data_IF_634063185032
#
_entry.id   IF_634063185032
#
_cell.length_a   1.000
_cell.length_b   1.000
_cell.length_c   1.000
_cell.angle_alpha   90.00
_cell.angle_beta   90.00
_cell.angle_gamma   90.00
#
_symmetry.space_group_name_H-M   'P 1'
#
loop_
_entity.id
_entity.type
_entity.pdbx_description
1 polymer ?
#
# COMPACT_ATOMS: atom_id res chain seq x y z
N UNK A 1 -0.79 -17.69 -7.36
CA UNK A 1 -1.71 -16.92 -8.43
C UNK A 1 -0.66 -16.06 -9.41
N UNK A 2 -0.90 -16.98 -10.28
CA UNK A 2 -0.59 -15.79 -11.43
C UNK A 2 -1.01 -14.70 -11.72
N UNK A 3 -0.54 -13.50 -11.24
CA UNK A 3 -1.26 -12.70 -10.75
C UNK A 3 -1.90 -11.86 -11.92
N UNK A 4 -3.44 -11.90 -12.05
CA UNK A 4 -4.43 -10.97 -13.03
C UNK A 4 -4.12 -9.68 -12.97
N UNK A 5 -3.31 -9.04 -13.97
CA UNK A 5 -2.31 -8.20 -14.17
C UNK A 5 -2.87 -6.91 -14.65
N UNK A 6 -2.60 -5.54 -13.62
CA UNK A 6 -3.22 -4.37 -13.82
C UNK A 6 -3.77 -4.28 -14.83
N UNK A 7 -5.29 -3.70 -15.27
CA UNK A 7 -6.18 -3.69 -16.52
C UNK A 7 -5.61 -2.04 -16.58
N UNK A 8 -5.22 -1.43 -17.61
CA UNK A 8 -5.75 -0.29 -18.51
C UNK A 8 -7.19 -0.09 -18.88
N UNK A 9 -7.61 0.92 -18.20
CA UNK A 9 -8.91 1.59 -18.71
C UNK A 9 -9.22 3.05 -19.28
N UNK A 10 -10.11 2.96 -20.32
CA UNK A 10 -10.08 4.63 -20.65
C UNK A 10 -12.13 4.62 -20.11
N UNK A 11 -11.66 5.59 -18.91
CA UNK A 11 -13.14 6.10 -18.67
C UNK A 11 -13.56 7.09 -19.43
N UNK A 12 -14.95 7.36 -19.45
CA UNK A 12 -15.57 9.11 -20.11
C UNK A 12 -16.59 9.02 -18.94
N UNK A 13 -15.93 10.48 -18.40
CA UNK A 13 -16.91 11.15 -17.19
C UNK A 13 -17.01 12.28 -17.19
N UNK A 14 -18.11 13.30 -16.27
CA UNK A 14 -18.21 13.99 -16.34
C UNK A 14 -18.10 14.68 -15.60
N UNK A 15 -17.32 16.07 -15.15
CA UNK A 15 -16.85 16.48 -13.71
C UNK A 15 -18.49 17.16 -13.20
N UNK A 16 -18.45 16.19 -11.71
CA UNK A 16 -19.39 17.17 -10.67
C UNK A 16 -19.35 17.77 -10.62
N UNK A 17 -20.28 18.52 -10.02
CA UNK A 17 -20.89 19.85 -9.20
C UNK A 17 -20.44 19.37 -7.42
N UNK A 18 -20.55 18.01 -7.40
CA UNK A 18 -20.46 17.78 -5.93
C UNK A 18 -19.45 18.18 -5.05
N UNK A 19 -19.58 18.30 -3.93
CA UNK A 19 -18.37 18.91 -2.63
C UNK A 19 -18.28 17.91 -2.14
N UNK A 20 -17.07 17.40 -1.92
CA UNK A 20 -17.13 16.64 -0.60
C UNK A 20 -17.86 16.24 0.74
N UNK A 21 -18.03 17.88 1.08
CA UNK A 21 -19.01 18.40 2.14
C UNK A 21 -20.43 17.75 1.73
N UNK A 22 -20.49 17.55 0.64
CA UNK A 22 -21.94 16.81 0.26
C UNK A 22 -22.74 15.99 -0.07
N UNK A 23 -20.93 14.88 0.02
CA UNK A 23 -21.37 13.32 -0.18
C UNK A 23 -21.66 12.52 1.45
N UNK A 24 -21.86 13.82 2.93
CA UNK A 24 -22.21 13.14 3.74
C UNK A 24 -23.49 12.04 4.14
N UNK A 25 -24.45 12.56 3.11
CA UNK A 25 -25.85 11.90 2.88
C UNK A 25 -25.64 10.71 1.94
N UNK A 26 -24.17 10.47 0.68
CA UNK A 26 -24.54 9.67 0.22
C UNK A 26 -24.30 8.32 0.93
N UNK A 27 -25.02 7.16 0.09
CA UNK A 27 -24.71 5.84 1.11
C UNK A 27 -23.29 5.40 0.34
N UNK A 28 -22.61 5.88 -0.41
CA UNK A 28 -21.52 5.06 -0.83
C UNK A 28 -20.72 6.00 -0.38
N UNK A 29 -20.74 7.10 0.59
CA UNK A 29 -19.75 8.17 0.78
C UNK A 29 -19.43 6.92 2.65
N UNK A 30 -17.76 6.74 2.66
CA UNK A 30 -18.01 6.25 4.21
C UNK A 30 -16.83 7.11 4.78
N UNK A 31 -16.81 8.69 4.18
CA UNK A 31 -16.51 9.60 5.25
C UNK A 31 -14.93 9.96 5.40
N UNK A 32 -14.14 8.23 5.12
CA UNK A 32 -12.83 8.85 5.12
C UNK A 32 -11.88 8.31 3.66
N UNK A 33 -11.73 9.84 3.15
CA UNK A 33 -11.02 9.96 2.36
C UNK A 33 -9.89 10.83 3.01
N UNK A 34 -8.25 9.66 2.12
CA UNK A 34 -7.15 10.67 2.06
C UNK A 34 -6.86 10.67 0.44
N UNK A 35 -5.87 11.94 0.72
CA UNK A 35 -5.05 12.27 -0.48
C UNK A 35 -3.60 10.98 -1.34
N UNK A 36 -3.93 10.51 -1.90
CA UNK A 36 -2.63 9.37 -2.85
C UNK A 36 -1.42 10.66 -2.93
N UNK A 37 -0.82 10.01 -2.47
CA UNK A 37 0.36 10.68 -2.73
C UNK A 37 0.92 12.81 -2.50
N UNK A 38 0.11 12.91 -1.77
CA UNK A 38 0.05 14.17 -1.27
C UNK A 38 0.05 14.42 0.19
N UNK A 39 0.56 15.09 1.24
CA UNK A 39 0.01 15.44 2.67
C UNK A 39 -0.89 16.24 2.50
N UNK A 40 -1.99 15.96 4.04
CA UNK A 40 -3.17 16.72 4.16
C UNK A 40 -4.31 15.69 4.05
N UNK A 41 -5.23 16.14 4.79
CA UNK A 41 -6.97 15.97 4.21
C UNK A 41 -7.54 16.55 3.33
N UNK A 42 -8.21 15.78 2.52
CA UNK A 42 -8.67 16.14 1.40
C UNK A 42 -10.01 17.57 1.84
N UNK A 43 -10.02 18.77 1.08
CA UNK A 43 -10.52 19.80 1.56
C UNK A 43 -12.22 19.57 1.11
N UNK A 44 -12.81 20.12 2.07
CA UNK A 44 -14.35 19.47 2.02
C UNK A 44 -15.39 20.75 0.80
N UNK A 45 -14.72 21.70 1.02
CA UNK A 45 -15.18 22.36 -0.38
C UNK A 45 -15.35 22.18 -2.21
N UNK A 46 -13.73 21.50 -1.45
CA UNK A 46 -13.43 21.31 -3.11
C UNK A 46 -14.51 19.84 -3.91
N UNK A 47 -14.63 19.99 -5.65
CA UNK A 47 -15.36 19.47 -5.75
C UNK A 47 -14.89 17.97 -6.39
N UNK A 48 -15.70 17.09 -6.41
CA UNK A 48 -15.74 15.78 -6.36
C UNK A 48 -15.85 14.70 -7.74
N UNK A 49 -14.93 14.54 -8.02
CA UNK A 49 -15.55 13.11 -9.37
C UNK A 49 -15.33 11.76 -9.02
N UNK A 50 -16.36 10.90 -9.22
CA UNK A 50 -16.18 9.53 -8.81
C UNK A 50 -15.72 8.97 -9.67
N UNK A 51 -14.65 8.05 -9.68
CA UNK A 51 -14.28 6.88 -10.87
C UNK A 51 -14.95 5.43 -10.31
N UNK A 52 -15.34 5.02 -11.73
CA UNK A 52 -16.01 3.83 -11.98
C UNK A 52 -15.46 2.55 -11.62
N UNK A 53 -14.09 2.61 -12.08
CA UNK A 53 -13.31 1.32 -11.45
C UNK A 53 -11.96 1.68 -10.60
N UNK A 54 -12.22 0.29 -9.40
CA UNK A 54 -11.06 1.09 -8.36
C UNK A 54 -10.98 -0.62 -7.94
N UNK A 55 -10.33 -0.69 -7.24
CA UNK A 55 -9.03 -0.18 -6.85
C UNK A 55 -8.02 0.50 -7.25
N UNK A 56 -7.59 1.81 -7.62
CA UNK A 56 -6.39 2.25 -8.43
C UNK A 56 -5.19 1.44 -8.19
N UNK A 57 -4.13 1.36 -9.08
CA UNK A 57 -2.92 0.98 -9.32
C UNK A 57 -2.02 1.90 -9.41
N UNK A 58 -2.41 2.81 -10.71
CA UNK A 58 -1.35 3.98 -10.99
C UNK A 58 -2.91 5.02 -11.85
N UNK A 59 -2.63 6.07 -11.82
CA UNK A 59 -3.49 7.44 -11.97
C UNK A 59 -1.99 8.10 -12.84
N UNK A 60 -2.83 8.96 -13.95
CA UNK A 60 -1.78 9.53 -14.92
C UNK A 60 -1.55 11.17 -13.60
N UNK A 61 -0.62 11.59 -13.63
CA UNK A 61 0.45 12.49 -13.29
C UNK A 61 -0.44 14.48 -13.51
N UNK A 62 -0.69 14.13 -14.95
CA UNK A 62 -1.03 15.22 -15.61
C UNK A 62 -2.13 14.28 -16.32
N UNK A 63 -3.27 15.36 -16.60
CA UNK A 63 -4.87 15.61 -16.99
C UNK A 63 -4.65 16.45 -18.06
N UNK A 64 -5.11 16.30 -19.41
CA UNK A 64 -5.52 17.45 -20.55
C UNK A 64 -7.01 17.30 -20.84
N UNK A 65 -7.34 18.39 -20.49
CA UNK A 65 -8.70 18.84 -21.00
C UNK A 65 -9.40 19.86 -21.96
N UNK A 66 -9.34 19.58 -23.29
CA UNK A 66 -9.36 20.43 -23.90
C UNK A 66 -7.97 20.76 -24.45
N UNK A 67 -7.30 22.04 -24.24
CA UNK A 67 -6.50 23.03 -24.60
C UNK A 67 -5.64 23.08 -23.06
N UNK A 68 -6.27 23.00 -21.90
CA UNK A 68 -5.70 22.96 -21.06
C UNK A 68 -4.87 21.33 -20.76
N UNK A 69 -3.65 21.86 -19.74
CA UNK A 69 -3.27 20.89 -18.39
C UNK A 69 -3.08 20.68 -17.11
N UNK A 70 -3.89 19.77 -16.52
CA UNK A 70 -4.47 19.80 -15.20
C UNK A 70 -2.94 18.74 -14.85
N UNK A 71 -2.42 19.52 -13.29
CA UNK A 71 -1.19 18.78 -12.64
C UNK A 71 -1.73 17.87 -11.51
N UNK A 72 -1.21 16.67 -11.03
CA UNK A 72 -1.52 16.45 -9.99
C UNK A 72 -0.97 16.97 -8.79
N UNK A 73 -1.58 16.98 -7.64
CA UNK A 73 -0.82 17.91 -6.57
C UNK A 73 -0.93 19.38 -6.34
N UNK A 74 -1.65 19.72 -7.74
CA UNK A 74 -1.76 21.76 -7.88
C UNK A 74 -3.01 21.68 -8.20
N UNK A 75 -4.15 20.86 -9.03
CA UNK A 75 -4.69 21.17 -9.67
C UNK A 75 -6.35 20.28 -9.18
N UNK A 76 -5.54 18.99 -9.26
CA UNK A 76 -6.58 17.95 -8.43
C UNK A 76 -5.43 16.65 -7.34
N UNK A 77 -6.22 16.10 -6.95
CA UNK A 77 -6.11 14.97 -5.95
C UNK A 77 -6.45 13.68 -6.13
N UNK A 78 -5.89 12.32 -6.03
CA UNK A 78 -6.36 11.48 -6.70
C UNK A 78 -7.00 10.77 -5.20
N UNK A 79 -8.18 11.00 -4.32
CA UNK A 79 -8.61 10.62 -3.22
C UNK A 79 -8.90 8.68 -3.29
N UNK A 80 -8.48 8.23 -2.10
CA UNK A 80 -8.37 6.67 -1.80
C UNK A 80 -9.66 6.92 -0.51
N UNK A 81 -10.51 5.79 -0.59
CA UNK A 81 -11.39 5.74 0.50
C UNK A 81 -11.02 4.83 1.61
N UNK A 82 -10.44 4.74 2.74
CA UNK A 82 -10.25 4.10 3.23
C UNK A 82 -11.70 3.82 4.92
N UNK A 83 -12.21 2.16 4.29
CA UNK A 83 -12.67 1.73 5.32
C UNK A 83 -12.46 1.30 6.63
N UNK A 84 -12.55 1.81 7.67
CA UNK A 84 -12.01 0.98 8.93
C UNK A 84 -12.87 -0.07 9.07
N UNK A 85 -14.10 -0.28 8.98
CA UNK A 85 -14.34 -1.58 9.06
C UNK A 85 -13.91 -2.97 8.38
N UNK A 86 -13.55 -2.88 7.50
CA UNK A 86 -13.27 -4.26 6.28
C UNK A 86 -11.62 -4.23 6.44
N UNK A 87 -10.71 -3.64 7.27
CA UNK A 87 -9.41 -3.98 7.05
C UNK A 87 -8.60 -3.18 5.70
N UNK A 88 -8.60 -1.67 6.31
CA UNK A 88 -7.84 -0.98 4.91
C UNK A 88 -8.10 -1.12 3.77
N UNK A 89 -9.00 -1.48 3.16
CA UNK A 89 -9.05 -0.67 1.77
C UNK A 89 -8.90 0.07 1.15
N UNK A 90 -7.79 0.51 0.86
CA UNK A 90 -7.83 1.44 -0.14
C UNK A 90 -8.61 1.90 -1.45
N UNK A 91 -9.86 1.85 -1.53
CA UNK A 91 -10.55 2.38 -2.76
C UNK A 91 -10.44 3.37 -3.33
N UNK A 92 -9.43 3.83 -4.26
CA UNK A 92 -9.40 5.18 -4.35
C UNK A 92 -11.01 5.60 -5.09
N UNK A 93 -11.59 6.06 -4.30
CA UNK A 93 -12.54 6.22 -4.97
C UNK A 93 -13.02 7.72 -6.07
N UNK A 94 -12.01 8.52 -6.17
CA UNK A 94 -12.37 10.10 -7.27
C UNK A 94 -10.85 10.69 -7.39
N UNK A 95 -11.57 11.99 -7.82
CA UNK A 95 -10.72 12.92 -8.19
C UNK A 95 -11.60 14.35 -7.14
N UNK A 96 -10.51 14.58 -6.26
CA UNK A 96 -10.77 15.88 -5.65
C UNK A 96 -10.31 16.88 -7.14
N UNK A 97 -11.12 17.96 -6.78
CA UNK A 97 -10.86 19.08 -7.97
C UNK A 97 -10.29 20.47 -7.14
N UNK A 98 -8.98 20.90 -6.89
CA UNK A 98 -8.86 22.64 -6.92
C UNK A 98 -9.67 23.33 -7.49
N UNK A 99 -9.63 24.82 -6.94
CA UNK A 99 -10.76 25.70 -7.42
C UNK A 99 -10.13 25.85 -8.56
N UNK A 100 -9.29 25.91 -9.05
CA UNK A 100 -8.43 25.87 -10.49
C UNK A 100 -8.95 24.64 -11.49
N UNK A 101 -9.17 23.55 -11.38
CA UNK A 101 -9.43 22.33 -12.00
C UNK A 101 -10.71 23.03 -12.49
N UNK A 102 -10.70 22.03 -14.28
CA UNK A 102 -12.17 22.54 -14.70
C UNK A 102 -13.52 22.75 -14.47
N UNK A 103 -14.20 23.47 -15.47
CA UNK A 103 -15.65 23.84 -14.89
C UNK A 103 -16.67 22.44 -14.84
N UNK A 104 -17.58 22.50 -13.87
CA UNK A 104 -18.47 22.00 -13.52
C UNK A 104 -19.51 21.60 -14.96
N UNK A 105 -19.61 20.18 -15.28
CA UNK A 105 -20.06 19.25 -17.18
C UNK A 105 -18.99 19.36 -17.93
N UNK A 106 -17.60 19.45 -17.47
CA UNK A 106 -16.84 19.71 -18.39
C UNK A 106 -16.51 17.78 -18.59
N UNK A 107 -16.50 17.58 -20.18
CA UNK A 107 -16.21 15.95 -19.94
C UNK A 107 -14.90 15.86 -19.91
N UNK A 108 -14.40 14.67 -19.22
CA UNK A 108 -13.17 14.37 -19.25
C UNK A 108 -12.89 12.80 -19.53
N UNK A 109 -12.22 12.67 -20.77
CA UNK A 109 -11.39 11.15 -21.00
C UNK A 109 -10.38 10.45 -19.64
N UNK A 110 -10.45 10.13 -19.19
CA UNK A 110 -9.23 9.31 -18.43
C UNK A 110 -8.54 7.78 -18.57
N UNK A 111 -7.44 8.06 -18.52
CA UNK A 111 -6.59 6.78 -18.79
C UNK A 111 -5.73 6.54 -17.37
N UNK A 112 -6.51 5.43 -16.75
CA UNK A 112 -5.66 4.89 -15.50
C UNK A 112 -6.04 3.11 -15.44
N UNK A 113 -5.08 2.87 -14.44
CA UNK A 113 -4.64 1.50 -14.09
C UNK A 113 -5.50 1.03 -12.91
N UNK A 114 -6.34 0.26 -12.93
CA UNK A 114 -6.83 -0.39 -11.68
C UNK A 114 -6.69 -2.00 -11.49
N UNK A 115 -7.07 -2.64 -10.32
CA UNK A 115 -7.33 -4.02 -10.09
C UNK A 115 -8.55 -4.70 -10.19
N UNK A 116 -8.65 -5.42 -11.29
CA UNK A 116 -9.87 -5.88 -11.88
C UNK A 116 -10.05 -7.58 -11.04
N UNK A 117 -9.27 -7.73 -9.69
CA UNK A 117 -9.09 -9.07 -9.43
C UNK A 117 -10.63 -8.76 -8.01
N UNK A 118 -10.90 -8.27 -7.81
CA UNK A 118 -12.20 -8.01 -6.53
C UNK A 118 -13.45 -8.07 -7.49
N UNK A 119 -13.46 -7.56 -8.65
CA UNK A 119 -14.70 -7.69 -9.41
C UNK A 119 -14.67 -9.18 -10.06
N UNK A 120 -13.54 -9.80 -10.78
CA UNK A 120 -13.34 -11.06 -11.11
C UNK A 120 -14.11 -12.01 -10.22
N UNK A 121 -13.30 -11.84 -8.93
CA UNK A 121 -13.52 -13.04 -7.72
C UNK A 121 -15.02 -12.84 -7.47
N UNK A 122 -15.76 -11.75 -7.30
CA UNK A 122 -16.99 -11.04 -6.95
C UNK A 122 -18.47 -12.00 -7.89
N UNK A 123 -17.35 -12.37 -9.20
CA UNK A 123 -18.80 -12.28 -10.09
C UNK A 123 -18.25 -13.99 -10.19
N UNK A 124 -17.59 -14.30 -9.90
CA UNK A 124 -16.96 -15.97 -9.67
C UNK A 124 -17.91 -16.48 -8.91
N UNK A 125 -17.30 -15.75 -7.27
CA UNK A 125 -17.94 -16.70 -6.21
C UNK A 125 -19.56 -16.35 -6.88
N UNK A 126 -20.14 -15.14 -6.78
CA UNK A 126 -21.33 -14.96 -6.50
C UNK A 126 -22.26 -15.97 -7.49
N UNK A 127 -21.47 -16.31 -8.92
CA UNK A 127 -22.31 -17.30 -9.47
C UNK A 127 -21.98 -18.77 -9.18
N UNK A 128 -21.01 -18.97 -8.53
CA UNK A 128 -20.83 -20.48 -7.54
C UNK A 128 -21.42 -20.59 -6.36
N UNK A 129 -21.76 -19.20 -5.41
CA UNK A 129 -22.40 -19.52 -3.99
C UNK A 129 -23.52 -20.48 -3.81
N UNK A 130 -23.34 -21.09 -2.71
CA UNK A 130 -24.80 -21.97 -2.65
C UNK A 130 -25.57 -20.84 -2.06
N UNK A 131 -26.96 -21.42 -1.92
CA UNK A 131 -28.39 -20.50 -1.49
C UNK A 131 -28.17 -20.38 0.13
N UNK A 132 -28.28 -18.97 0.16
CA UNK A 132 -28.05 -18.76 1.93
C UNK A 132 -26.52 -18.39 2.14
N UNK A 133 -25.76 -18.26 1.66
CA UNK A 133 -24.55 -18.10 1.39
C UNK A 133 -23.92 -16.96 0.79
N UNK A 134 -23.63 -15.77 2.14
CA UNK A 134 -23.07 -14.43 1.57
C UNK A 134 -21.30 -15.04 1.51
N UNK A 135 -20.88 -14.43 0.68
CA UNK A 135 -19.37 -14.03 -0.01
C UNK A 135 -19.09 -12.81 -0.33
N UNK A 136 -18.44 -12.54 0.62
CA UNK A 136 -17.79 -10.88 0.64
C UNK A 136 -16.53 -11.54 -0.52
N UNK A 137 -15.98 -10.44 -1.41
CA UNK A 137 -14.44 -10.43 -1.82
C UNK A 137 -14.14 -9.17 -1.51
N UNK A 138 -12.93 -9.35 -0.87
CA UNK A 138 -12.24 -7.95 -0.67
C UNK A 138 -10.33 -8.46 -1.04
N UNK A 139 -10.05 -6.66 -1.54
CA UNK A 139 -8.99 -6.76 -1.71
C UNK A 139 -7.65 -6.96 -0.44
N UNK A 140 -6.64 -7.65 -0.49
CA UNK A 140 -5.77 -8.28 0.60
C UNK A 140 -4.79 -6.32 1.14
N UNK A 141 -4.97 -5.90 2.49
CA UNK A 141 -4.26 -5.18 2.94
C UNK A 141 -3.14 -5.22 3.05
N UNK A 142 -2.15 -4.90 2.34
CA UNK A 142 -0.82 -4.48 2.30
C UNK A 142 -0.15 -3.93 2.98
N UNK A 143 0.61 -4.58 4.02
CA UNK A 143 1.34 -4.13 5.21
C UNK A 143 2.95 -4.38 4.49
N UNK A 144 3.89 -3.54 5.18
CA UNK A 144 5.35 -3.15 4.69
C UNK A 144 5.99 -3.08 5.74
N UNK A 145 7.16 -4.14 6.03
CA UNK A 145 8.15 -4.92 7.14
C UNK A 145 9.41 -4.59 6.63
N UNK A 146 9.80 -3.60 7.69
CA UNK A 146 11.60 -3.36 7.66
C UNK A 146 12.33 -3.99 8.75
N UNK A 147 12.40 -4.90 8.93
CA UNK A 147 13.20 -5.44 9.79
C UNK A 147 14.78 -4.49 10.20
N UNK A 148 14.52 -4.14 11.11
CA UNK A 148 15.80 -3.46 11.94
C UNK A 148 17.18 -4.62 12.38
N UNK A 149 18.06 -5.03 12.07
CA UNK A 149 19.06 -5.94 12.00
C UNK A 149 20.29 -5.06 12.49
N UNK A 150 20.57 -5.98 13.35
CA UNK A 150 22.61 -6.00 13.52
C UNK A 150 23.29 -7.28 13.37
N UNK A 151 24.03 -6.91 12.37
CA UNK A 151 24.75 -7.65 11.35
C UNK A 151 26.39 -7.62 11.55
N UNK A 152 26.47 -9.08 12.03
CA UNK A 152 28.40 -9.26 12.09
C UNK A 152 28.48 -9.82 10.87
N UNK A 153 29.55 -9.28 10.07
CA UNK A 153 30.32 -9.46 8.71
C UNK A 153 31.49 -10.13 8.77
N UNK A 154 31.65 -11.14 7.89
CA UNK A 154 32.79 -12.07 7.59
C UNK A 154 33.72 -10.93 7.06
N UNK A 155 35.07 -10.90 7.36
CA UNK A 155 36.21 -9.77 6.70
C UNK A 155 36.09 -10.37 5.42
N UNK A 156 35.82 -11.19 4.68
CA UNK A 156 36.13 -12.14 3.86
C UNK A 156 35.71 -11.86 2.86
N UNK A 157 34.21 -11.45 2.72
CA UNK A 157 33.12 -10.36 1.84
C UNK A 157 32.82 -8.83 1.86
N UNK A 158 32.55 -8.99 0.69
CA UNK A 158 32.49 -7.60 0.70
C UNK A 158 30.95 -6.86 1.01
N UNK A 159 30.60 -5.92 2.07
CA UNK A 159 29.23 -5.71 2.32
C UNK A 159 27.78 -4.91 1.76
N UNK A 160 28.59 -4.55 0.65
CA UNK A 160 27.66 -4.58 -0.72
C UNK A 160 26.77 -5.77 -1.06
N UNK A 161 27.66 -6.91 -1.62
CA UNK A 161 27.28 -7.89 -2.13
C UNK A 161 26.48 -8.75 -0.95
N UNK A 162 26.85 -8.51 0.65
CA UNK A 162 26.29 -9.45 1.66
C UNK A 162 25.34 -8.55 1.75
N UNK A 163 24.64 -7.17 1.31
CA UNK A 163 23.42 -6.55 1.86
C UNK A 163 22.34 -6.87 0.43
N UNK A 164 23.20 -6.94 -0.25
CA UNK A 164 22.18 -7.65 -2.26
C UNK A 164 21.85 -8.27 -1.76
N UNK A 165 22.29 -9.96 -1.28
CA UNK A 165 21.97 -11.05 -1.07
C UNK A 165 20.76 -10.81 -0.18
N UNK A 166 20.84 -9.87 0.95
CA UNK A 166 20.34 -10.09 2.27
C UNK A 166 18.93 -9.23 1.54
N UNK A 167 18.83 -8.21 0.81
CA UNK A 167 17.24 -7.63 0.26
C UNK A 167 17.09 -8.79 -0.13
N UNK A 168 17.47 -9.38 -1.48
CA UNK A 168 17.08 -10.52 -2.33
C UNK A 168 16.31 -11.64 -1.09
N UNK A 169 17.02 -11.74 -0.12
CA UNK A 169 16.76 -13.15 0.60
C UNK A 169 15.28 -12.87 1.34
N UNK A 170 15.63 -11.75 1.87
CA UNK A 170 14.47 -11.06 3.02
C UNK A 170 13.30 -10.52 1.96
N UNK A 171 13.11 -10.26 0.61
CA UNK A 171 12.07 -10.01 -0.07
C UNK A 171 11.28 -11.24 -0.01
N UNK A 172 11.91 -12.37 -0.65
CA UNK A 172 11.47 -13.70 -1.03
C UNK A 172 10.94 -14.54 0.53
N UNK A 173 11.62 -14.36 1.37
CA UNK A 173 11.19 -14.73 2.75
C UNK A 173 9.50 -13.90 2.66
N UNK A 174 9.35 -12.67 2.99
CA UNK A 174 8.23 -12.13 3.12
C UNK A 174 7.45 -12.25 1.64
N UNK A 175 7.62 -12.11 0.67
CA UNK A 175 6.38 -12.91 -0.63
C UNK A 175 5.99 -14.40 -0.30
N UNK A 176 6.67 -15.06 0.30
CA UNK A 176 6.12 -16.43 0.77
C UNK A 176 5.28 -16.83 1.91
N UNK A 177 4.86 -15.59 3.11
CA UNK A 177 4.42 -15.56 3.90
C UNK A 177 2.70 -15.34 3.21
N UNK A 178 1.85 -16.14 4.01
CA UNK A 178 0.13 -16.47 3.77
C UNK A 178 -0.20 -15.07 4.11
N UNK A 179 -1.49 -14.79 3.53
CA UNK A 179 -2.67 -14.32 4.49
C UNK A 179 -2.48 -14.70 6.47
N UNK A 180 -2.24 -13.44 6.74
CA UNK A 180 -2.48 -13.82 8.57
C UNK A 180 -1.38 -14.38 8.85
N UNK A 181 0.18 -14.31 8.08
CA UNK A 181 1.49 -14.67 8.29
C UNK A 181 1.71 -14.77 9.95
N UNK A 182 2.35 -15.46 10.84
CA UNK A 182 3.13 -15.31 11.86
C UNK A 182 4.69 -15.00 11.55
N UNK A 183 4.70 -13.70 12.05
CA UNK A 183 6.30 -13.16 11.46
C UNK A 183 7.36 -13.88 12.93
N UNK A 184 8.20 -14.65 12.78
CA UNK A 184 9.03 -15.17 13.57
C UNK A 184 10.16 -14.47 13.49
N UNK A 185 11.06 -14.05 14.21
CA UNK A 185 12.06 -13.41 15.01
C UNK A 185 12.98 -14.13 14.00
N UNK A 186 12.94 -15.01 14.59
CA UNK A 186 14.11 -16.54 14.78
C UNK A 186 14.15 -17.43 13.49
N UNK A 187 12.86 -16.85 12.48
CA UNK A 187 12.88 -17.46 10.99
C UNK A 187 13.52 -16.04 10.47
N UNK A 188 13.38 -15.19 10.88
CA UNK A 188 14.31 -13.69 9.87
C UNK A 188 15.60 -13.80 10.39
N UNK A 189 16.07 -13.96 11.38
CA UNK A 189 17.40 -14.52 11.75
C UNK A 189 18.36 -15.45 10.55
N UNK A 190 17.19 -16.62 10.45
CA UNK A 190 17.83 -18.11 10.12
C UNK A 190 17.68 -17.71 9.04
N UNK A 191 17.09 -16.96 7.93
CA UNK A 191 17.33 -16.83 6.22
C UNK A 191 18.46 -15.98 6.47
N UNK A 192 18.63 -14.68 7.09
CA UNK A 192 19.85 -13.60 6.90
C UNK A 192 21.03 -15.06 7.50
N UNK A 193 21.29 -15.71 8.76
CA UNK A 193 22.29 -16.01 8.46
C UNK A 193 22.86 -17.26 7.68
N UNK A 194 22.07 -17.88 6.43
CA UNK A 194 22.32 -18.67 5.01
C UNK A 194 22.84 -17.19 4.67
N UNK A 195 22.67 -16.39 4.53
CA UNK A 195 23.95 -15.61 3.32
C UNK A 195 25.36 -15.78 3.78
N UNK A 196 26.04 -16.21 3.19
CA UNK A 196 27.82 -16.00 2.39
C UNK A 196 27.84 -14.56 3.42
N UNK A 197 29.05 -14.38 3.88
CA UNK A 197 29.36 -13.69 4.52
C UNK A 197 28.58 -12.75 5.65
N UNK A 198 27.71 -13.48 6.48
CA UNK A 198 26.92 -13.17 7.73
C UNK A 198 27.62 -14.29 8.48
N UNK A 199 28.32 -13.76 9.99
CA UNK A 199 29.06 -14.44 10.85
C UNK A 199 27.61 -14.42 11.81
N UNK A 200 27.00 -13.48 12.24
CA UNK A 200 26.21 -13.63 13.31
C UNK A 200 24.74 -12.27 12.92
N UNK A 201 23.81 -12.34 13.29
CA UNK A 201 22.72 -11.76 12.87
C UNK A 201 21.70 -11.82 14.25
N UNK A 202 21.05 -10.27 14.74
CA UNK A 202 19.63 -10.23 15.64
C UNK A 202 19.08 -8.94 15.00
N UNK A 203 17.67 -9.37 15.26
CA UNK A 203 17.41 -7.81 15.33
C UNK A 203 17.08 -7.29 16.78
N UNK A 204 17.42 -5.65 16.28
CA UNK A 204 18.05 -4.72 17.39
C UNK A 204 16.77 -4.15 18.04
N UNK A 205 17.24 -4.44 19.50
CA UNK A 205 16.06 -4.43 20.44
C UNK A 205 16.08 -2.85 20.96
N UNK A 206 14.89 -2.24 21.67
CA UNK A 206 15.26 -0.90 22.16
C UNK A 206 16.40 -0.56 23.04
N UNK A 207 17.13 -1.51 23.74
CA UNK A 207 18.23 -1.48 24.33
C UNK A 207 19.33 -1.26 23.40
N UNK A 208 19.33 -1.65 21.99
CA UNK A 208 20.65 -1.28 21.43
C UNK A 208 20.49 -0.06 20.63
N UNK A 209 19.20 0.39 20.28
CA UNK A 209 18.64 1.59 19.65
C UNK A 209 16.93 1.80 19.73
N UNK A 210 16.76 2.72 20.91
CA UNK A 210 15.62 3.16 21.08
C UNK A 210 15.09 4.07 20.07
N UNK A 211 15.28 4.25 18.90
CA UNK A 211 14.61 5.19 17.54
C UNK A 211 14.40 4.04 16.43
N UNK A 212 15.34 3.15 16.55
CA UNK A 212 15.07 2.25 15.55
C UNK A 212 15.57 0.87 16.13
N UNK A 213 14.33 -0.01 15.90
CA UNK A 213 14.58 -1.14 16.48
C UNK A 213 13.12 -2.40 16.15
N UNK A 214 13.28 -3.22 16.53
CA UNK A 214 12.14 -4.50 16.04
C UNK A 214 12.05 -4.37 14.78
N UNK A 215 10.83 -5.19 14.23
CA UNK A 215 10.30 -4.69 13.21
C UNK A 215 9.35 -3.80 12.76
N UNK A 216 9.56 -3.08 11.86
CA UNK A 216 8.63 -1.84 11.66
C UNK A 216 7.58 -2.07 10.70
N UNK A 217 6.33 -1.49 11.08
CA UNK A 217 5.31 -2.26 10.19
C UNK A 217 4.68 -1.00 9.28
N UNK A 218 4.11 -0.63 8.17
CA UNK A 218 3.71 0.47 7.92
C UNK A 218 2.35 0.51 6.78
N UNK A 219 1.91 1.23 6.58
CA UNK A 219 0.41 1.06 6.25
C UNK A 219 1.18 1.12 4.68
N UNK A 220 2.10 2.10 4.41
CA UNK A 220 2.16 2.51 2.55
C UNK A 220 3.81 2.49 2.63
N UNK A 221 4.67 2.23 1.63
CA UNK A 221 5.60 2.41 1.39
C UNK A 221 6.40 3.66 1.63
N UNK A 222 5.51 4.82 1.38
CA UNK A 222 6.06 6.00 1.60
C UNK A 222 5.81 6.95 2.73
N UNK A 223 5.15 6.12 4.19
CA UNK A 223 4.90 6.66 5.18
C UNK A 223 6.39 6.98 5.66
N UNK A 224 6.38 8.06 6.20
CA UNK A 224 7.59 8.56 7.24
C UNK A 224 7.54 7.71 8.55
N UNK A 225 6.66 7.35 9.10
CA UNK A 225 6.41 6.86 10.26
C UNK A 225 5.91 5.50 10.35
N UNK A 226 6.34 4.20 11.11
CA UNK A 226 5.78 2.89 11.10
C UNK A 226 4.43 3.32 11.81
N UNK A 227 3.40 2.31 11.17
CA UNK A 227 2.29 2.64 12.56
C UNK A 227 1.91 1.42 13.30
N UNK A 228 3.37 0.15 13.84
CA UNK A 228 3.90 -0.53 14.54
C UNK A 228 4.55 -1.01 14.71
N UNK A 229 5.59 -1.16 15.77
CA UNK A 229 7.06 -1.49 15.94
C UNK A 229 6.91 -2.81 16.72
N UNK A 230 7.14 -3.90 16.23
CA UNK A 230 7.29 -4.99 17.27
C UNK A 230 8.75 -5.52 17.65
N UNK A 231 8.92 -5.90 18.89
CA UNK A 231 9.84 -6.29 19.66
C UNK A 231 10.17 -7.36 19.75
N UNK A 232 8.80 -8.71 20.02
CA UNK A 232 8.73 -10.07 19.30
C UNK A 232 7.88 -10.36 18.43
N UNK A 233 8.12 -12.02 18.19
CA UNK A 233 6.90 -12.54 17.12
C UNK A 233 5.71 -11.80 17.42
N UNK A 234 5.26 -11.37 15.68
CA UNK A 234 3.86 -10.97 15.84
C UNK A 234 2.89 -11.48 14.66
N UNK A 235 1.87 -11.70 14.67
CA UNK A 235 0.78 -12.10 13.32
C UNK A 235 0.21 -10.78 12.59
N UNK A 236 0.25 -11.00 11.87
CA UNK A 236 -0.52 -10.16 10.51
C UNK A 236 -2.16 -10.45 11.17
N UNK A 237 -3.17 -9.60 10.64
CA UNK A 237 -4.40 -9.63 10.42
C UNK A 237 -4.63 -10.93 9.49
N UNK A 238 -5.44 -11.69 9.62
CA UNK A 238 -6.41 -12.71 8.48
C UNK A 238 -6.37 -12.10 7.23
N UNK A 239 -6.47 -11.01 6.98
CA UNK A 239 -6.81 -9.99 5.80
C UNK A 239 -5.42 -9.20 5.01
N UNK A 240 -4.59 -9.80 6.16
CA UNK A 240 -3.26 -8.91 5.72
C UNK A 240 -2.23 -9.93 5.02
N UNK A 241 -1.29 -9.34 4.14
CA UNK A 241 -0.16 -9.61 3.08
C UNK A 241 1.17 -8.40 3.44
N UNK A 242 2.47 -9.58 3.98
CA UNK A 242 3.52 -8.53 3.71
C UNK A 242 4.18 -8.32 2.74
N UNK A 243 4.62 -6.98 2.83
CA UNK A 243 5.74 -6.84 1.51
C UNK A 243 6.91 -6.44 2.06
N UNK A 244 7.97 -6.22 1.73
CA UNK A 244 9.61 -5.79 2.00
C UNK A 244 9.62 -4.71 1.72
N UNK A 245 9.75 -3.64 2.92
CA UNK A 245 10.16 -2.67 2.57
C UNK A 245 11.67 -2.00 2.53
N UNK A 246 12.22 -3.37 3.23
CA UNK A 246 13.72 -2.93 2.93
C UNK A 246 14.22 -3.07 4.13
N UNK A 247 15.35 -3.62 4.93
CA UNK A 247 16.02 -3.46 5.98
C UNK A 247 16.89 -2.56 6.89
N UNK A 248 16.66 -1.77 7.79
CA UNK A 248 17.79 -1.00 8.77
C UNK A 248 18.60 -1.99 9.30
N UNK A 249 20.08 -1.97 8.40
CA UNK A 249 21.21 -2.61 8.86
C UNK A 249 22.01 -1.52 9.97
N UNK A 250 22.61 -2.16 11.12
CA UNK A 250 23.54 -1.91 12.56
C UNK A 250 24.73 -2.70 11.71
N UNK A 251 25.84 -2.26 11.53
CA UNK A 251 26.94 -3.06 11.68
C UNK A 251 27.68 -3.10 13.01
N UNK A 252 27.90 -4.18 13.63
CA UNK A 252 28.53 -4.69 14.66
C UNK A 252 29.92 -4.93 13.87
N UNK A 253 30.81 -4.45 14.84
CA UNK A 253 32.47 -4.74 14.77
C UNK A 253 32.73 -6.38 15.32
N UNK A 254 33.65 -6.87 14.09
CA UNK A 254 34.00 -8.35 14.58
C UNK A 254 35.02 -7.86 15.43
N UNK A 255 35.02 -8.65 16.68
CA UNK A 255 35.89 -8.68 17.83
C UNK A 255 37.19 -9.11 17.10
#
# INVERSE_FOLDING_TARGET
CDGIAPYSVTEQTIISGVTLSSLVDDPLYTGNFIRMGSPGNPTATNRYTRLGNVPLVTFPPTLTVGPEIYIMGTHYYVLADRTELQGSRLEASGIEWDSTGPTTGTELTLEYVYNQVPEVLDSVMTSSKQLCTDVLVHQADYVYLQPCLSIEYNRSYSPAVVNAALATRLQSFVAACPFGAQIKFTMLCTVVTQILGVDDVKITTTTDNPDVHGVRVFANSEDPDPIAVYDDDFKLNDNQVAYYLGAIITRVASP
#
